data_IF_679646652551
#
_entry.id   IF_679646652551
#
_cell.length_a   1.000
_cell.length_b   1.000
_cell.length_c   1.000
_cell.angle_alpha   90.00
_cell.angle_beta   90.00
_cell.angle_gamma   90.00
#
_symmetry.space_group_name_H-M   'P 1'
#
loop_
_entity.id
_entity.type
_entity.pdbx_description
1 polymer ?
#
# COMPACT_ATOMS: atom_id res chain seq x y z
N UNK A 1 25.49 22.67 3.43
CA UNK A 1 24.41 22.87 3.20
C UNK A 1 24.51 23.01 1.53
N UNK A 2 23.97 22.09 1.15
CA UNK A 2 22.70 22.01 -0.34
C UNK A 2 21.89 23.18 -0.80
N UNK A 3 22.61 24.11 -1.39
CA UNK A 3 22.11 25.18 -2.33
C UNK A 3 21.40 24.61 -3.24
N UNK A 4 19.68 24.33 -3.21
CA UNK A 4 18.50 24.17 -4.04
C UNK A 4 19.14 25.37 -5.19
N UNK A 5 19.03 25.55 -6.18
CA UNK A 5 18.87 26.83 -7.15
C UNK A 5 17.60 26.84 -7.76
N UNK A 6 17.17 27.84 -7.33
CA UNK A 6 15.68 28.58 -7.69
C UNK A 6 15.08 27.83 -9.02
N UNK A 7 13.92 27.91 -9.34
CA UNK A 7 13.44 27.49 -10.40
C UNK A 7 13.62 28.44 -11.66
N UNK A 8 13.76 28.18 -12.76
CA UNK A 8 14.19 28.42 -13.77
C UNK A 8 12.23 29.35 -13.51
N UNK A 9 12.53 30.44 -14.72
CA UNK A 9 11.28 31.15 -15.60
C UNK A 9 10.56 30.08 -16.31
N UNK A 10 11.25 29.52 -17.11
CA UNK A 10 10.22 28.26 -18.01
C UNK A 10 9.51 27.17 -16.64
N UNK A 11 10.17 26.42 -16.19
CA UNK A 11 9.94 25.60 -14.80
C UNK A 11 8.75 26.36 -14.03
N UNK A 12 8.81 27.52 -13.99
CA UNK A 12 7.64 28.44 -13.09
C UNK A 12 6.35 29.24 -14.36
N UNK A 13 6.37 28.55 -15.00
CA UNK A 13 5.61 29.14 -16.33
C UNK A 13 4.68 27.65 -17.06
N UNK A 14 5.14 26.40 -16.83
CA UNK A 14 4.34 24.90 -16.87
C UNK A 14 3.86 24.82 -15.50
N UNK A 15 2.76 24.79 -15.84
CA UNK A 15 2.36 24.06 -14.60
C UNK A 15 1.70 22.74 -14.82
N UNK A 16 1.82 22.37 -16.31
CA UNK A 16 1.65 21.19 -16.33
C UNK A 16 0.41 20.99 -16.70
N UNK A 17 -0.44 19.97 -17.42
CA UNK A 17 -2.13 19.46 -17.24
C UNK A 17 -2.83 19.66 -16.25
N UNK A 18 -3.97 20.16 -15.82
CA UNK A 18 -4.97 19.99 -14.42
C UNK A 18 -4.72 18.65 -14.08
N UNK A 19 -4.77 18.90 -12.67
CA UNK A 19 -5.06 17.65 -11.66
C UNK A 19 -5.78 16.49 -12.20
N UNK A 20 -6.94 16.95 -12.39
CA UNK A 20 -8.74 16.64 -12.58
C UNK A 20 -8.13 15.33 -13.88
N UNK A 21 -7.43 15.81 -15.02
CA UNK A 21 -7.09 14.87 -15.68
C UNK A 21 -5.80 14.06 -15.63
N UNK A 22 -5.19 13.80 -14.38
CA UNK A 22 -3.91 13.39 -14.34
C UNK A 22 -4.63 12.17 -13.43
N UNK A 23 -5.69 12.71 -12.09
CA UNK A 23 -6.24 11.75 -11.45
C UNK A 23 -7.20 10.97 -12.21
N UNK A 24 -7.74 10.88 -13.01
CA UNK A 24 -8.52 10.52 -14.13
C UNK A 24 -7.97 9.29 -14.93
N UNK A 25 -6.85 8.96 -15.08
CA UNK A 25 -5.70 8.38 -15.51
C UNK A 25 -6.10 6.83 -15.07
N UNK A 26 -6.33 5.55 -15.60
CA UNK A 26 -5.69 4.54 -14.75
C UNK A 26 -5.00 3.90 -14.52
N UNK A 27 -3.92 4.48 -14.97
CA UNK A 27 -2.74 4.64 -14.09
C UNK A 27 -2.61 5.07 -12.33
N UNK A 28 -2.86 5.96 -12.64
CA UNK A 28 -3.12 6.89 -11.55
C UNK A 28 -4.06 6.01 -10.40
N UNK A 29 -5.76 5.70 -10.89
CA UNK A 29 -6.32 4.59 -9.78
C UNK A 29 -5.78 3.86 -9.47
N UNK A 30 -4.84 2.77 -10.03
CA UNK A 30 -4.31 1.59 -9.61
C UNK A 30 -3.15 1.91 -8.67
N UNK A 31 -2.47 3.11 -8.81
CA UNK A 31 -1.19 3.36 -8.35
C UNK A 31 -1.63 4.21 -6.69
N UNK A 32 -2.46 4.83 -6.59
CA UNK A 32 -3.51 5.76 -5.61
C UNK A 32 -3.98 4.96 -4.77
N UNK A 33 -5.13 4.11 -5.60
CA UNK A 33 -5.78 2.34 -4.88
C UNK A 33 -5.10 1.57 -4.31
N UNK A 34 -4.29 0.89 -4.93
CA UNK A 34 -3.39 0.30 -4.65
C UNK A 34 -2.39 0.89 -3.00
N UNK A 35 -1.86 1.53 -3.31
CA UNK A 35 -1.11 2.49 -2.27
C UNK A 35 -1.88 2.63 -0.71
N UNK A 36 -3.08 3.11 -1.27
CA UNK A 36 -4.23 3.44 -0.38
C UNK A 36 -4.13 2.19 0.63
N UNK A 37 -5.01 1.31 -0.17
CA UNK A 37 -5.30 0.29 0.66
C UNK A 37 -4.67 -0.61 1.03
N UNK A 38 -3.40 -0.39 0.71
CA UNK A 38 -2.37 -0.91 1.23
C UNK A 38 -1.36 -0.57 2.86
N UNK A 39 -2.01 0.72 2.62
CA UNK A 39 -1.57 1.59 3.73
C UNK A 39 -2.25 1.82 5.08
N UNK A 40 -3.55 2.07 4.28
CA UNK A 40 -4.70 1.88 5.18
C UNK A 40 -5.07 0.35 6.07
N UNK A 41 -4.69 -0.76 5.30
CA UNK A 41 -4.99 -1.96 5.95
C UNK A 41 -4.03 -2.20 6.67
N UNK A 42 -2.70 -1.78 6.36
CA UNK A 42 -1.64 -1.53 7.25
C UNK A 42 -1.98 -1.47 8.56
N UNK A 43 -2.58 0.28 8.41
CA UNK A 43 -2.23 0.85 9.48
C UNK A 43 -4.11 0.55 10.58
N UNK A 44 -4.71 0.15 9.38
CA UNK A 44 -5.70 -0.38 10.79
C UNK A 44 -5.49 -1.69 11.38
N UNK A 45 -5.17 -2.69 10.67
CA UNK A 45 -4.66 -4.07 11.75
C UNK A 45 -3.81 -3.12 12.48
N UNK A 46 -2.34 -2.85 12.23
CA UNK A 46 -1.62 -2.38 13.45
C UNK A 46 -1.83 -1.71 14.20
N UNK A 47 -2.91 -0.69 14.28
CA UNK A 47 -3.73 -0.16 15.44
C UNK A 47 -4.33 -1.01 16.53
N UNK A 48 -4.86 -1.88 15.91
CA UNK A 48 -5.97 -3.12 16.25
C UNK A 48 -5.06 -3.65 17.35
N UNK A 49 -4.13 -4.27 16.78
CA UNK A 49 -2.84 -5.21 17.28
C UNK A 49 -3.04 -5.30 18.95
N UNK A 50 -2.43 -4.14 19.35
CA UNK A 50 -2.13 -4.25 20.57
C UNK A 50 -3.47 -4.43 21.74
N UNK A 51 -4.45 -3.73 21.06
CA UNK A 51 -5.88 -3.66 21.95
C UNK A 51 -6.30 -5.28 21.66
N UNK A 52 -6.27 -6.22 20.77
CA UNK A 52 -6.45 -7.18 20.68
C UNK A 52 -5.91 -8.15 21.89
N UNK A 53 -4.36 -7.82 21.56
CA UNK A 53 -3.46 -8.75 22.38
C UNK A 53 -3.68 -8.65 23.80
N UNK A 54 -4.09 -7.35 24.32
CA UNK A 54 -4.03 -7.11 25.85
C UNK A 54 -5.23 -7.85 25.98
N UNK A 55 -6.34 -7.59 24.78
CA UNK A 55 -7.52 -8.66 25.49
C UNK A 55 -7.38 -9.82 25.22
N UNK A 56 -6.30 -10.28 24.51
CA UNK A 56 -6.13 -11.71 24.61
C UNK A 56 -5.28 -12.68 26.05
N UNK A 57 -4.82 -11.31 26.74
CA UNK A 57 -4.40 -11.72 27.77
C UNK A 57 -2.96 -11.65 27.72
N UNK A 58 -2.41 -11.23 26.71
CA UNK A 58 -0.93 -10.95 26.52
C UNK A 58 -0.53 -9.95 26.98
N UNK A 59 0.90 -10.31 27.49
CA UNK A 59 2.22 -9.22 28.93
C UNK A 59 2.48 -8.27 27.00
N UNK A 60 2.70 -6.76 28.21
CA UNK A 60 3.21 -5.74 27.29
C UNK A 60 4.68 -6.13 25.93
N UNK A 61 5.16 -7.17 26.48
CA UNK A 61 6.69 -7.41 25.97
C UNK A 61 5.80 -8.18 24.62
N UNK A 62 5.03 -8.90 24.46
CA UNK A 62 4.93 -9.89 23.41
C UNK A 62 4.46 -9.01 22.70
N UNK A 63 3.20 -7.93 22.80
CA UNK A 63 2.86 -7.15 22.09
C UNK A 63 3.85 -6.37 21.82
N UNK A 64 4.56 -5.46 22.27
CA UNK A 64 5.87 -5.19 21.83
C UNK A 64 6.81 -5.80 20.69
N UNK A 65 7.18 -6.62 21.21
CA UNK A 65 8.16 -8.02 19.95
C UNK A 65 7.29 -8.06 18.52
N UNK A 66 5.94 -7.90 18.64
CA UNK A 66 5.23 -8.51 17.78
C UNK A 66 5.27 -7.36 16.24
N UNK A 67 4.64 -6.08 17.48
CA UNK A 67 5.01 -4.69 16.29
C UNK A 67 6.54 -4.52 16.12
N UNK A 68 7.42 -4.87 16.87
CA UNK A 68 8.79 -4.75 16.52
C UNK A 68 9.23 -5.74 15.26
N UNK A 69 8.38 -6.64 14.75
CA UNK A 69 8.71 -7.85 14.11
C UNK A 69 8.12 -7.26 12.28
N UNK A 70 6.75 -6.87 12.98
CA UNK A 70 5.74 -5.92 11.69
C UNK A 70 6.66 -4.53 11.50
N UNK A 71 7.03 -4.11 11.86
CA UNK A 71 8.18 -2.43 11.43
C UNK A 71 9.43 -3.42 10.54
N UNK A 72 10.29 -4.99 11.16
CA UNK A 72 11.46 -5.22 10.22
C UNK A 72 10.59 -5.39 9.09
N UNK A 73 9.52 -6.54 9.10
CA UNK A 73 8.65 -6.55 7.91
C UNK A 73 8.07 -5.47 6.53
N UNK A 74 8.01 -4.07 7.16
CA UNK A 74 7.78 -3.01 6.43
C UNK A 74 9.05 -2.74 6.16
N UNK A 75 10.43 -2.46 6.87
CA UNK A 75 11.58 -1.86 6.08
C UNK A 75 12.57 -2.94 5.61
N UNK A 76 12.56 -4.14 6.18
CA UNK A 76 13.74 -5.07 5.55
C UNK A 76 13.94 -5.03 4.06
N UNK A 77 12.45 -5.36 3.48
CA UNK A 77 12.20 -5.17 2.22
C UNK A 77 12.49 -4.40 1.19
N UNK A 78 12.79 -2.97 1.70
CA UNK A 78 12.66 -1.88 0.96
C UNK A 78 14.20 -1.98 0.44
N UNK A 79 15.16 -2.43 1.27
CA UNK A 79 16.40 -2.63 1.07
C UNK A 79 16.24 -3.25 -0.61
N UNK A 80 15.82 -4.17 -1.35
CA UNK A 80 15.30 -4.68 -2.43
C UNK A 80 14.01 -4.90 -2.80
N UNK A 81 13.26 -4.33 -2.87
CA UNK A 81 12.66 -3.65 -3.50
C UNK A 81 12.23 -3.02 -4.99
N UNK A 82 12.78 -2.23 -4.57
CA UNK A 82 13.78 -1.52 -5.94
C UNK A 82 13.77 -2.29 -7.35
N UNK A 83 15.01 -3.19 -6.48
CA UNK A 83 15.56 -4.63 -7.67
C UNK A 83 14.35 -5.36 -7.71
N UNK A 84 13.50 -6.03 -7.28
CA UNK A 84 12.37 -6.39 -7.61
C UNK A 84 11.78 -5.82 -8.41
N UNK A 85 11.19 -4.66 -8.35
CA UNK A 85 10.18 -4.02 -9.25
C UNK A 85 11.02 -3.78 -10.48
N UNK A 86 12.48 -3.34 -10.59
CA UNK A 86 12.85 -3.46 -12.04
C UNK A 86 13.16 -4.61 -12.87
N UNK A 87 13.18 -5.67 -11.85
CA UNK A 87 13.35 -7.25 -12.77
C UNK A 87 12.49 -8.14 -13.09
N UNK A 88 10.85 -7.59 -11.80
CA UNK A 88 9.90 -8.26 -12.49
C UNK A 88 8.67 -7.42 -13.03
N UNK A 89 8.78 -6.09 -12.92
CA UNK A 89 7.42 -5.13 -12.99
C UNK A 89 6.72 -5.15 -12.00
N UNK A 90 6.65 -3.28 -11.68
CA UNK A 90 5.86 -2.76 -10.81
C UNK A 90 4.71 -3.91 -10.42
N UNK A 91 3.66 -3.68 -11.47
CA UNK A 91 2.39 -3.92 -10.74
C UNK A 91 2.37 -5.69 -10.73
N UNK A 92 3.51 -6.47 -10.96
CA UNK A 92 3.70 -8.14 -10.13
C UNK A 92 4.03 -7.60 -8.96
N UNK A 93 4.99 -6.97 -8.50
CA UNK A 93 5.26 -6.89 -7.06
C UNK A 93 4.40 -6.06 -6.34
N UNK A 94 3.30 -5.58 -6.69
CA UNK A 94 2.11 -4.86 -6.10
C UNK A 94 0.74 -5.76 -5.71
N UNK A 95 1.29 -6.94 -6.82
CA UNK A 95 0.28 -8.14 -7.05
C UNK A 95 0.32 -9.10 -5.84
N UNK A 96 1.74 -9.14 -5.60
CA UNK A 96 2.65 -10.12 -4.25
C UNK A 96 2.43 -9.39 -3.29
N UNK A 97 2.28 -7.96 -3.23
CA UNK A 97 1.83 -7.17 -2.05
C UNK A 97 1.00 -7.00 -1.50
N UNK A 98 -0.61 -7.28 -2.78
CA UNK A 98 -1.39 -7.76 -2.03
C UNK A 98 -1.80 -9.30 -2.03
N UNK A 99 -1.42 -10.05 -2.16
CA UNK A 99 -1.29 -11.43 -1.88
C UNK A 99 -0.68 -11.72 -0.63
N UNK A 100 0.21 -11.07 -0.11
CA UNK A 100 0.77 -11.08 1.73
C UNK A 100 -0.16 -10.17 2.35
N UNK A 101 -0.28 -9.02 2.25
CA UNK A 101 -1.97 -8.87 2.57
C UNK A 101 -3.15 -9.80 3.22
N UNK A 102 -3.29 -10.02 1.81
CA UNK A 102 -4.92 -11.68 1.95
C UNK A 102 -4.55 -12.33 2.81
N UNK A 103 -3.06 -13.07 2.91
CA UNK A 103 -2.07 -14.01 3.89
C UNK A 103 -1.98 -13.72 5.11
N UNK A 104 -1.92 -12.09 5.46
CA UNK A 104 -2.27 -11.77 6.87
C UNK A 104 -3.20 -11.61 7.55
N UNK A 105 -4.48 -11.08 7.03
CA UNK A 105 -5.66 -11.15 6.98
C UNK A 105 -6.09 -12.54 7.37
N UNK A 106 -6.22 -13.39 6.52
CA UNK A 106 -6.26 -15.12 6.85
C UNK A 106 -5.54 -15.58 8.20
N UNK A 107 -4.71 -15.26 8.22
CA UNK A 107 -3.89 -16.23 9.16
C UNK A 107 -4.19 -15.52 10.51
N UNK A 108 -4.42 -14.22 10.81
CA UNK A 108 -5.28 -13.48 11.65
C UNK A 108 -6.65 -13.90 12.02
N UNK A 109 -7.16 -14.40 11.01
CA UNK A 109 -8.45 -14.95 11.55
C UNK A 109 -8.75 -16.66 12.07
N UNK A 110 -7.27 -17.57 11.68
CA UNK A 110 -7.18 -18.49 12.26
C UNK A 110 -7.28 -19.04 13.55
N UNK A 111 -6.88 -17.84 13.96
CA UNK A 111 -6.61 -17.84 15.75
C UNK A 111 -6.20 -16.72 16.44
N UNK A 112 -6.04 -17.10 17.45
CA UNK A 112 -5.22 -15.87 18.96
C UNK A 112 -3.97 -16.07 19.48
N UNK A 113 -3.30 -17.30 19.01
CA UNK A 113 -2.16 -17.66 19.61
C UNK A 113 -1.13 -16.27 18.73
N UNK A 114 -0.03 -16.58 19.69
CA UNK A 114 1.01 -15.73 19.40
C UNK A 114 1.92 -15.71 18.09
N UNK A 115 2.01 -16.87 17.32
CA UNK A 115 2.34 -17.35 16.36
C UNK A 115 1.60 -16.35 15.34
N UNK A 116 0.09 -16.60 15.16
CA UNK A 116 -0.34 -15.51 14.48
C UNK A 116 -0.34 -14.39 14.76
N UNK A 117 -0.31 -13.61 15.64
CA UNK A 117 0.04 -12.55 15.55
C UNK A 117 1.42 -11.66 14.99
N UNK A 118 2.55 -13.02 15.12
CA UNK A 118 3.78 -12.66 14.49
C UNK A 118 4.06 -13.13 12.96
N UNK A 119 3.17 -14.03 12.72
CA UNK A 119 3.22 -14.23 10.93
C UNK A 119 2.81 -12.96 10.22
N UNK A 120 1.15 -13.16 10.78
CA UNK A 120 0.37 -12.09 10.03
C UNK A 120 0.83 -11.06 10.02
N UNK A 121 1.53 -10.17 11.21
CA UNK A 121 1.98 -8.69 11.36
C UNK A 121 3.51 -8.80 10.37
N UNK A 122 3.85 -9.67 10.15
CA UNK A 122 4.89 -10.00 9.64
C UNK A 122 4.86 -9.44 8.13
N UNK A 123 4.00 -10.34 8.01
CA UNK A 123 3.56 -10.41 5.84
C UNK A 123 2.38 -9.03 5.59
N UNK A 124 1.73 -8.65 6.71
CA UNK A 124 1.43 -7.11 7.00
C UNK A 124 2.19 -6.20 6.63
N UNK A 125 3.48 -6.15 7.06
CA UNK A 125 4.28 -5.37 7.13
C UNK A 125 4.65 -5.63 5.64
N UNK A 126 5.56 -6.54 5.00
CA UNK A 126 6.12 -6.94 3.76
C UNK A 126 5.13 -6.33 2.54
N UNK A 127 3.46 -6.94 2.49
CA UNK A 127 2.48 -6.75 1.90
C UNK A 127 2.66 -5.15 1.63
N UNK A 128 2.39 -4.05 2.94
CA UNK A 128 2.52 -2.81 2.84
C UNK A 128 3.40 -2.34 2.44
N UNK A 129 4.88 -2.74 1.84
CA UNK A 129 6.11 -2.01 1.69
C UNK A 129 5.67 -2.49 0.30
N UNK A 130 5.18 -3.64 -0.02
CA UNK A 130 5.29 -3.83 -1.82
C UNK A 130 4.02 -3.06 -2.40
N UNK A 131 3.24 -3.10 -1.55
CA UNK A 131 2.14 -2.31 -2.38
C UNK A 131 2.33 -0.58 -2.33
N UNK A 132 2.80 0.40 -1.09
CA UNK A 132 3.17 1.45 -1.10
C UNK A 132 4.55 1.51 -2.39
N UNK A 133 5.37 1.09 -1.71
CA UNK A 133 6.52 1.52 -2.69
C UNK A 133 6.24 1.08 -4.13
N UNK A 134 5.59 0.18 -4.15
CA UNK A 134 5.19 -0.41 -5.85
C UNK A 134 4.28 0.50 -6.58
N UNK A 135 3.21 1.13 -5.56
CA UNK A 135 2.23 2.34 -6.46
C UNK A 135 2.73 3.81 -6.19
N UNK A 136 3.41 3.93 -5.48
CA UNK A 136 4.49 5.22 -5.99
C UNK A 136 5.34 5.60 -7.19
N UNK A 137 5.92 4.16 -7.03
CA UNK A 137 6.92 4.17 -8.11
C UNK A 137 5.71 3.80 -9.73
N UNK A 138 4.70 3.15 -9.32
CA UNK A 138 3.49 3.20 -10.51
C UNK A 138 3.05 4.52 -10.98
N UNK A 139 2.90 5.71 -9.92
CA UNK A 139 2.55 6.55 -10.22
C UNK A 139 3.49 7.42 -10.74
N UNK A 140 4.68 7.34 -10.83
CA UNK A 140 5.64 8.25 -11.95
C UNK A 140 5.52 8.14 -13.21
N UNK A 141 4.43 7.18 -13.95
CA UNK A 141 3.99 6.91 -14.94
C UNK A 141 3.41 7.60 -15.51
N UNK A 142 2.39 8.76 -14.52
CA UNK A 142 0.91 9.08 -14.89
C UNK A 142 1.86 10.46 -15.26
N UNK A 143 2.58 10.95 -14.62
CA UNK A 143 2.64 13.04 -14.75
C UNK A 143 4.17 13.03 -15.73
N UNK A 144 4.69 14.54 -15.79
CA UNK A 144 5.61 14.78 -16.12
C UNK A 144 6.49 15.27 -15.38
N UNK A 145 7.64 15.88 -15.26
CA UNK A 145 8.94 16.81 -14.47
C UNK A 145 8.05 17.74 -13.54
N UNK A 146 7.38 18.79 -14.25
CA UNK A 146 6.39 19.76 -13.47
C UNK A 146 5.38 19.29 -13.41
N UNK A 147 4.68 18.12 -13.17
CA UNK A 147 3.49 18.16 -12.65
C UNK A 147 3.68 17.63 -10.88
N UNK A 148 5.38 17.04 -10.96
CA UNK A 148 5.07 16.01 -9.70
C UNK A 148 5.00 16.33 -8.54
N UNK A 149 5.09 18.10 -7.79
CA UNK A 149 4.66 18.20 -6.88
C UNK A 149 3.35 18.45 -6.46
N UNK A 150 2.51 18.48 -7.11
CA UNK A 150 1.12 18.40 -6.96
C UNK A 150 0.50 16.99 -7.07
N UNK A 151 1.19 15.84 -7.98
CA UNK A 151 0.51 14.70 -8.78
C UNK A 151 0.76 13.95 -6.73
N UNK A 152 2.04 13.93 -6.38
CA UNK A 152 2.69 13.22 -5.24
C UNK A 152 2.18 13.76 -4.13
N UNK A 153 1.94 15.06 -3.89
CA UNK A 153 1.38 16.17 -3.12
C UNK A 153 -0.24 15.40 -2.86
N UNK A 154 -0.85 15.51 -3.70
CA UNK A 154 -2.29 15.36 -3.40
C UNK A 154 -1.83 13.20 -3.35
N UNK A 155 -1.51 12.40 -4.05
CA UNK A 155 -1.09 11.07 -3.47
C UNK A 155 -1.06 10.82 -2.59
N UNK A 156 0.10 11.45 -1.49
CA UNK A 156 0.24 11.80 -0.24
C UNK A 156 -0.69 11.79 1.18
N UNK A 157 -1.41 12.83 0.39
CA UNK A 157 -2.46 13.44 1.20
C UNK A 157 -3.69 12.35 0.77
N UNK A 158 -4.11 11.98 -0.25
CA UNK A 158 -4.79 10.75 -0.09
C UNK A 158 -4.59 9.42 1.05
N UNK A 159 -3.45 9.12 0.93
CA UNK A 159 -2.67 8.26 1.72
C UNK A 159 -2.97 7.90 3.34
N UNK A 160 -2.59 9.84 3.80
CA UNK A 160 -2.18 9.70 4.84
C UNK A 160 -3.95 10.40 5.75
N UNK A 161 -4.71 10.61 4.49
CA UNK A 161 -6.44 10.58 4.80
C UNK A 161 -6.68 9.24 5.71
N UNK A 162 -6.64 8.33 4.33
CA UNK A 162 -6.88 7.12 4.55
C UNK A 162 -6.17 6.53 5.78
N UNK A 163 -4.87 6.60 5.96
CA UNK A 163 -4.61 5.97 7.44
C UNK A 163 -4.92 6.52 8.50
N UNK A 164 -5.18 7.58 8.36
CA UNK A 164 -6.04 8.53 10.00
C UNK A 164 -7.36 7.98 9.88
N UNK A 165 -7.87 8.10 8.95
CA UNK A 165 -9.35 7.49 9.39
C UNK A 165 -9.31 5.99 9.40
N UNK A 166 -8.20 4.91 9.11
CA UNK A 166 -8.21 3.61 9.29
C UNK A 166 -8.06 3.46 10.32
N UNK A 167 -6.90 4.35 11.47
CA UNK A 167 -6.77 4.48 12.81
C UNK A 167 -7.68 4.80 13.66
N UNK A 168 -8.92 5.69 13.32
CA UNK A 168 -9.59 6.22 14.29
C UNK A 168 -10.87 4.75 14.12
N UNK A 169 -11.35 4.52 12.88
CA UNK A 169 -11.83 3.37 13.28
C UNK A 169 -11.52 1.98 13.18
N UNK A 170 -10.46 1.40 13.58
CA UNK A 170 -9.49 0.64 13.85
C UNK A 170 -9.47 0.48 15.66
N UNK A 171 -9.99 0.81 16.32
CA UNK A 171 -10.27 1.34 17.85
C UNK A 171 -11.49 1.19 18.03
N UNK A 172 -12.37 1.92 17.18
CA UNK A 172 -13.64 1.57 17.90
C UNK A 172 -14.02 0.44 16.91
N UNK A 173 -13.94 -0.26 16.01
CA UNK A 173 -14.15 -1.89 15.77
C UNK A 173 -13.68 -3.12 16.67
N UNK A 174 -12.62 -2.80 17.14
CA UNK A 174 -11.96 -3.89 18.12
C UNK A 174 -12.61 -3.77 19.43
N UNK A 175 -12.86 -2.49 19.53
CA UNK A 175 -13.34 -2.37 21.00
C UNK A 175 -15.04 -3.11 21.03
N UNK A 176 -15.90 -2.50 19.73
CA UNK A 176 -17.11 -3.23 19.64
C UNK A 176 -17.22 -4.92 19.32
N UNK A 177 -16.28 -5.07 18.21
CA UNK A 177 -16.94 -6.29 17.08
C UNK A 177 -15.40 -7.49 17.33
N UNK A 178 -14.38 -6.90 18.44
CA UNK A 178 -12.83 -8.09 18.47
C UNK A 178 -12.04 -8.48 16.82
N UNK A 179 -11.51 -8.80 17.12
CA UNK A 179 -10.32 -8.86 16.22
C UNK A 179 -10.52 -9.67 15.16
N UNK A 180 -11.16 -10.45 14.79
CA UNK A 180 -11.83 -11.04 14.01
C UNK A 180 -12.83 -9.99 13.03
N UNK A 181 -13.81 -8.75 13.08
CA UNK A 181 -14.05 -8.26 12.81
C UNK A 181 -13.19 -7.53 11.90
N UNK A 182 -11.67 -6.82 12.73
CA UNK A 182 -11.17 -5.74 12.21
C UNK A 182 -10.37 -6.57 10.77
N UNK A 183 -10.40 -8.05 10.87
CA UNK A 183 -9.26 -8.55 9.85
C UNK A 183 -10.41 -9.30 8.70
N UNK A 184 -11.74 -8.86 9.26
CA UNK A 184 -12.78 -9.66 7.53
C UNK A 184 -12.81 -8.34 7.01
N UNK A 185 -13.05 -6.98 7.85
CA UNK A 185 -13.47 -5.56 7.00
C UNK A 185 -12.17 -5.36 5.97
N UNK A 186 -10.74 -5.95 6.23
CA UNK A 186 -9.57 -5.36 5.17
C UNK A 186 -9.80 -6.15 4.01
N UNK A 187 -10.01 -7.84 3.98
CA UNK A 187 -10.32 -8.72 2.71
C UNK A 187 -10.60 -8.63 1.46
N UNK A 188 -11.84 -7.62 1.94
CA UNK A 188 -12.58 -7.05 0.84
C UNK A 188 -12.21 -5.84 0.08
N UNK A 189 -11.20 -4.61 0.66
CA UNK A 189 -10.55 -3.89 0.16
C UNK A 189 -9.23 -4.27 -0.50
N UNK A 190 -8.34 -5.11 0.28
CA UNK A 190 -7.35 -5.90 -0.74
C UNK A 190 -7.73 -6.63 -1.89
N UNK A 191 -8.65 -7.24 -1.70
CA UNK A 191 -9.39 -8.09 -3.12
C UNK A 191 -9.68 -7.37 -4.65
N UNK A 192 -10.19 -5.87 -3.86
CA UNK A 192 -10.45 -4.85 -4.72
C UNK A 192 -8.63 -4.09 -5.14
N UNK A 193 -8.32 -4.29 -4.68
CA UNK A 193 -6.51 -3.67 -4.90
C UNK A 193 -6.24 -4.72 -5.54
N UNK A 194 -6.32 -6.38 -5.54
CA UNK A 194 -6.24 -7.11 -6.59
C UNK A 194 -6.49 -7.16 -7.82
N UNK A 195 -8.16 -6.88 -7.73
CA UNK A 195 -8.50 -6.31 -8.74
C UNK A 195 -8.03 -5.53 -10.11
N UNK A 196 -8.13 -4.63 -9.08
CA UNK A 196 -7.60 -3.59 -9.93
C UNK A 196 -6.08 -3.47 -10.59
N UNK A 197 -5.11 -4.13 -9.62
CA UNK A 197 -3.82 -4.35 -10.36
C UNK A 197 -4.05 -5.55 -11.56
N UNK A 198 -4.26 -6.36 -11.48
CA UNK A 198 -4.87 -7.99 -12.29
C UNK A 198 -5.74 -7.56 -13.74
N UNK A 199 -6.48 -6.29 -13.35
CA UNK A 199 -7.56 -5.43 -14.67
C UNK A 199 -5.81 -4.84 -15.63
N UNK A 200 -5.22 -4.34 -14.62
CA UNK A 200 -4.36 -3.45 -15.31
C UNK A 200 -3.09 -3.96 -16.06
N UNK A 201 -2.62 -5.02 -15.57
CA UNK A 201 -1.80 -6.47 -16.14
C UNK A 201 -2.54 -6.72 -17.29
N UNK A 202 -3.52 -7.42 -17.23
CA UNK A 202 -4.22 -8.02 -18.62
C UNK A 202 -4.33 -6.43 -19.64
N UNK A 203 -5.03 -5.40 -19.41
CA UNK A 203 -4.93 -4.79 -20.21
C UNK A 203 -3.96 -3.85 -20.93
N UNK A 204 -2.93 -3.90 -20.31
CA UNK A 204 -1.28 -4.06 -21.07
C UNK A 204 -1.17 -4.70 -21.00
N UNK A 205 -1.17 -6.18 -21.23
CA UNK A 205 -0.70 -7.21 -21.99
C UNK A 205 -1.43 -7.57 -23.58
N UNK A 206 -2.62 -7.16 -23.58
CA UNK A 206 -3.66 -7.05 -24.28
C UNK A 206 -2.96 -5.56 -25.73
N UNK A 207 -2.81 -4.56 -25.13
CA UNK A 207 -2.44 -3.71 -25.76
C UNK A 207 -1.37 -3.57 -26.75
N UNK A 208 -0.17 -4.49 -25.61
CA UNK A 208 0.94 -5.09 -26.55
C UNK A 208 1.31 -6.60 -27.11
N UNK A 209 0.17 -7.28 -27.74
CA UNK A 209 0.00 -8.02 -28.28
C UNK A 209 -0.78 -7.77 -29.77
N UNK A 210 -1.64 -6.52 -29.30
CA UNK A 210 -1.85 -6.36 -30.75
C UNK A 210 -1.09 -5.31 -31.95
N UNK A 211 0.22 -4.72 -30.76
CA UNK A 211 1.49 -3.72 -31.58
C UNK A 211 2.18 -4.32 -32.34
N UNK A 212 1.91 -5.65 -32.39
CA UNK A 212 2.82 -6.79 -33.29
C UNK A 212 2.49 -6.96 -34.39
N UNK A 213 3.13 -6.43 -35.61
CA UNK A 213 2.18 -6.75 -36.88
C UNK A 213 2.26 -8.41 -37.05
N UNK A 214 1.53 -8.88 -37.62
CA UNK A 214 1.89 -10.43 -38.26
C UNK A 214 3.19 -10.10 -39.95
N UNK A 215 3.71 -10.53 -39.74
CA UNK A 215 4.88 -10.52 -40.79
C UNK A 215 4.92 -11.90 -41.55
#
# INVERSE_FOLDING_TARGET
FVRIPPPTAAERGDSGRPLTTIIAQPVFLVAAGGAMIGYGSMTFVMTATPLAMVACGYVFTDTTSVIQWHVLGMFVPSFFTGHLIARFGVLRIMLIGALALAAAGIINQSGIELVQFYVGLILLGIGWNFLYIGGSTFLTECYAPAEKAKVQGFFDFMIFASSASASFLAGALQHVYGWQVVNWVVLPLIAVAGILIVTMMVTRKRAAGISTPVA
#
